data_IF_271579029072
#
_entry.id   IF_271579029072
#
_cell.length_a   1.000
_cell.length_b   1.000
_cell.length_c   1.000
_cell.angle_alpha   90.00
_cell.angle_beta   90.00
_cell.angle_gamma   90.00
#
_symmetry.space_group_name_H-M   'P 1'
#
loop_
_entity.id
_entity.type
_entity.pdbx_description
1 polymer ?
#
# COMPACT_ATOMS: atom_id res chain seq x y z
N UNK A 1 -11.65 -13.86 34.09
CA UNK A 1 -10.50 -13.53 33.50
C UNK A 1 -10.90 -12.15 32.95
N UNK A 2 -10.06 -10.92 33.48
CA UNK A 2 -10.49 -9.57 33.14
C UNK A 2 -8.80 -9.45 32.16
N UNK A 3 -9.33 -9.32 31.01
CA UNK A 3 -8.16 -9.11 30.08
C UNK A 3 -8.01 -7.39 30.62
N UNK A 4 -6.64 -7.09 31.17
CA UNK A 4 -6.52 -5.41 31.79
C UNK A 4 -6.21 -4.91 30.37
N UNK A 5 -6.89 -3.43 30.17
CA UNK A 5 -6.96 -2.61 29.45
C UNK A 5 -5.59 -2.21 28.86
N UNK A 6 -4.35 -2.32 30.05
CA UNK A 6 -3.10 -1.87 29.51
C UNK A 6 -2.60 -3.30 28.15
N UNK A 7 -2.98 -4.16 27.79
CA UNK A 7 -3.19 -5.54 27.09
C UNK A 7 -3.57 -5.12 25.65
N UNK A 8 -4.84 -4.28 25.80
CA UNK A 8 -5.24 -4.21 24.44
C UNK A 8 -4.95 -2.96 24.12
N UNK A 9 -4.51 -1.94 24.76
CA UNK A 9 -3.89 -0.56 24.32
C UNK A 9 -2.13 -1.13 23.69
N UNK A 10 -1.88 -1.59 24.19
CA UNK A 10 -0.29 -2.47 23.60
C UNK A 10 -0.66 -2.65 22.33
N UNK A 11 -1.71 -3.65 21.67
CA UNK A 11 -2.32 -4.68 21.03
C UNK A 11 -2.88 -3.51 19.65
N UNK A 12 -3.96 -2.42 20.29
CA UNK A 12 -3.93 -1.16 19.48
C UNK A 12 -3.21 -0.65 18.79
N UNK A 13 -1.64 -0.11 19.29
CA UNK A 13 -0.75 1.08 18.88
C UNK A 13 0.35 0.13 18.14
N UNK A 14 0.48 -1.33 18.64
CA UNK A 14 0.98 -2.42 17.47
C UNK A 14 0.27 -2.23 16.16
N UNK A 15 -1.09 -2.68 16.16
CA UNK A 15 -2.06 -2.58 14.66
C UNK A 15 -1.85 -1.10 14.07
N UNK A 16 -1.93 0.32 15.09
CA UNK A 16 -1.76 1.48 14.72
C UNK A 16 -0.71 1.31 13.86
N UNK A 17 -0.07 1.34 14.21
CA UNK A 17 1.86 1.45 13.63
C UNK A 17 1.85 1.07 12.58
N UNK A 18 1.04 -0.49 12.04
CA UNK A 18 0.61 -0.81 10.88
C UNK A 18 -0.26 -0.70 9.76
N UNK A 19 -0.99 0.01 10.16
CA UNK A 19 -2.40 0.71 9.58
C UNK A 19 -2.13 1.98 8.91
N UNK A 20 -0.87 1.71 8.36
CA UNK A 20 -0.53 3.09 7.47
C UNK A 20 -0.13 2.90 5.69
N UNK A 21 -0.85 3.40 5.03
CA UNK A 21 -0.80 3.17 3.45
C UNK A 21 0.07 3.52 3.33
N UNK A 22 1.24 3.04 2.07
CA UNK A 22 2.33 2.74 1.64
C UNK A 22 2.59 4.41 0.73
N UNK A 23 1.81 5.39 1.21
CA UNK A 23 1.54 6.84 0.17
C UNK A 23 3.18 6.87 -0.20
N UNK A 24 4.16 7.11 0.41
CA UNK A 24 5.62 7.57 0.03
C UNK A 24 5.98 6.48 -0.86
N UNK A 25 5.56 4.83 -0.84
CA UNK A 25 6.11 3.90 -2.00
C UNK A 25 5.32 4.29 -2.97
N UNK A 26 4.04 4.32 -3.13
CA UNK A 26 2.77 4.98 -4.56
C UNK A 26 3.47 5.63 -5.09
N UNK A 27 3.65 6.83 -4.35
CA UNK A 27 4.17 8.56 -5.06
C UNK A 27 5.92 7.84 -5.69
N UNK A 28 6.61 7.13 -5.29
CA UNK A 28 7.56 6.62 -5.76
C UNK A 28 7.41 5.73 -6.93
N UNK A 29 6.47 4.71 -6.97
CA UNK A 29 6.63 4.22 -8.12
C UNK A 29 5.91 5.24 -9.21
N UNK A 30 4.10 6.01 -8.82
CA UNK A 30 4.45 6.79 -10.12
C UNK A 30 5.44 7.62 -10.74
N UNK A 31 6.01 8.27 -10.26
CA UNK A 31 7.48 8.98 -10.38
C UNK A 31 8.27 8.09 -11.22
N UNK A 32 8.76 6.92 -11.08
CA UNK A 32 8.85 5.69 -11.66
C UNK A 32 8.58 5.04 -13.18
N UNK A 33 6.61 5.12 -12.90
CA UNK A 33 6.03 4.35 -14.30
C UNK A 33 6.41 5.70 -14.93
N UNK A 34 6.22 6.93 -14.75
CA UNK A 34 6.23 8.01 -15.80
C UNK A 34 8.21 8.40 -16.07
N UNK A 35 9.23 7.95 -15.32
CA UNK A 35 10.06 8.09 -15.80
C UNK A 35 10.53 6.69 -17.00
N UNK A 36 10.04 5.80 -16.74
CA UNK A 36 10.15 4.31 -17.35
C UNK A 36 9.27 4.57 -18.82
N UNK A 37 8.08 5.62 -18.82
CA UNK A 37 7.29 5.60 -20.05
C UNK A 37 7.47 6.45 -20.74
N UNK A 38 8.48 7.57 -19.86
CA UNK A 38 9.27 8.77 -21.14
C UNK A 38 10.51 7.65 -21.55
N UNK A 39 11.59 7.30 -21.08
CA UNK A 39 12.36 6.48 -21.30
C UNK A 39 11.85 5.47 -22.71
N UNK A 40 10.86 4.86 -22.74
CA UNK A 40 10.45 4.53 -23.67
C UNK A 40 9.98 5.35 -25.15
N UNK A 41 9.18 6.34 -24.57
CA UNK A 41 8.92 7.46 -25.43
C UNK A 41 10.22 8.22 -26.26
N UNK A 42 11.85 8.15 -25.87
CA UNK A 42 12.57 8.68 -26.43
C UNK A 42 13.45 7.31 -27.20
N UNK A 43 12.84 6.13 -27.31
CA UNK A 43 13.32 5.09 -27.82
C UNK A 43 14.46 4.20 -26.72
N UNK A 44 14.58 4.47 -25.40
CA UNK A 44 15.78 4.09 -25.06
C UNK A 44 15.29 2.89 -24.23
N UNK A 45 15.93 1.83 -23.95
CA UNK A 45 15.96 0.69 -22.95
C UNK A 45 16.59 1.16 -21.60
N UNK A 46 15.24 0.80 -20.70
CA UNK A 46 15.91 1.23 -19.08
C UNK A 46 17.08 -0.18 -18.99
N UNK A 47 17.75 0.30 -17.63
CA UNK A 47 19.15 -0.35 -17.21
C UNK A 47 18.35 -1.91 -16.03
N UNK A 48 19.04 -2.69 -16.78
CA UNK A 48 19.22 -3.70 -15.95
C UNK A 48 18.62 -3.33 -14.30
N UNK A 49 19.10 -2.43 -13.64
CA UNK A 49 19.14 -2.17 -12.45
C UNK A 49 18.43 -1.22 -11.80
N UNK A 50 17.81 -0.08 -13.47
CA UNK A 50 16.15 0.23 -13.07
C UNK A 50 14.93 -0.15 -12.81
N UNK A 51 15.29 -1.87 -13.57
CA UNK A 51 14.25 -2.70 -14.24
C UNK A 51 14.13 -3.21 -12.38
N UNK A 52 15.26 -3.96 -11.72
CA UNK A 52 15.59 -4.01 -10.43
C UNK A 52 14.92 -3.75 -9.54
N UNK A 53 15.14 -2.25 -9.34
CA UNK A 53 14.74 -1.62 -8.46
C UNK A 53 12.90 -1.25 -8.26
N UNK A 54 12.79 -0.96 -9.48
CA UNK A 54 11.28 -1.19 -10.36
C UNK A 54 10.34 -2.58 -9.62
N UNK A 55 11.06 -3.43 -9.43
CA UNK A 55 10.79 -4.44 -9.07
C UNK A 55 10.42 -4.81 -7.50
N UNK A 56 11.83 -4.09 -6.72
CA UNK A 56 11.79 -4.07 -5.58
C UNK A 56 11.23 -3.50 -4.73
N UNK A 57 10.60 -2.25 -5.43
CA UNK A 57 9.18 -1.37 -5.63
C UNK A 57 7.87 -1.56 -5.51
N UNK A 58 7.73 -2.51 -6.29
CA UNK A 58 6.22 -2.92 -6.93
C UNK A 58 6.04 -4.20 -5.24
N UNK A 59 7.00 -5.22 -5.43
CA UNK A 59 7.14 -5.74 -3.89
C UNK A 59 7.00 -5.17 -2.67
N UNK A 60 7.52 -4.33 -2.61
CA UNK A 60 6.93 -3.02 -1.26
C UNK A 60 5.59 -2.94 -1.13
N UNK A 61 5.12 -2.49 -2.23
CA UNK A 61 4.08 -1.96 -2.31
C UNK A 61 2.91 -2.82 -2.20
N UNK A 62 2.93 -4.04 -2.73
CA UNK A 62 2.37 -5.13 -2.46
C UNK A 62 2.22 -5.56 -0.76
N UNK A 63 3.31 -5.70 -0.50
CA UNK A 63 3.44 -6.40 0.97
C UNK A 63 3.10 -5.06 1.84
N UNK A 64 3.63 -4.40 1.67
CA UNK A 64 2.98 -3.18 2.66
C UNK A 64 1.29 -2.54 2.75
N UNK A 65 0.52 -3.35 1.64
CA UNK A 65 -0.88 -2.53 1.12
C UNK A 65 -1.65 -4.01 2.27
N UNK A 66 -0.68 -4.81 2.10
CA UNK A 66 -1.88 -6.35 2.63
C UNK A 66 -1.68 -5.88 4.11
N UNK A 67 -0.42 -5.38 4.20
CA UNK A 67 -0.07 -5.14 5.93
C UNK A 67 -1.22 -3.86 6.67
N UNK A 68 -1.28 -2.84 5.73
CA UNK A 68 -2.17 -2.15 6.02
C UNK A 68 -3.80 -2.67 5.79
N UNK A 69 -4.06 -3.26 5.25
CA UNK A 69 -5.60 -3.77 4.42
C UNK A 69 -6.06 -4.50 6.18
N UNK A 70 -5.42 -5.45 6.87
CA UNK A 70 -5.11 -6.05 7.53
C UNK A 70 -5.53 -5.28 8.82
N UNK A 71 -4.38 -4.33 9.27
CA UNK A 71 -4.31 -3.78 10.64
C UNK A 71 -5.13 -2.67 10.77
N UNK A 72 -5.76 -2.03 9.42
CA UNK A 72 -6.58 -0.82 9.71
C UNK A 72 -8.30 -0.97 9.60
N UNK A 73 -8.13 -2.93 9.18
CA UNK A 73 -9.76 -2.80 9.04
C UNK A 73 -9.54 -3.53 10.77
N UNK A 74 -8.77 -3.86 11.56
CA UNK A 74 -8.93 -4.51 12.72
C UNK A 74 -9.12 -3.51 13.76
N UNK A 75 -8.09 -2.47 13.51
CA UNK A 75 -7.92 -0.68 14.39
C UNK A 75 -9.59 -0.02 14.27
N UNK A 76 -10.50 -0.05 12.59
CA UNK A 76 -11.53 0.20 12.06
C UNK A 76 -12.47 -0.32 13.31
N UNK A 77 -12.59 -1.59 13.07
CA UNK A 77 -13.71 -2.62 13.98
C UNK A 77 -13.45 -2.15 15.70
N UNK A 78 -12.17 -1.92 16.03
CA UNK A 78 -12.08 -1.49 17.43
C UNK A 78 -12.51 -0.08 17.98
N UNK A 79 -12.60 0.71 17.00
CA UNK A 79 -12.71 2.46 17.42
C UNK A 79 -14.08 2.67 17.17
N UNK A 80 -14.51 2.25 16.03
CA UNK A 80 -15.66 2.31 15.28
C UNK A 80 -16.68 2.33 16.51
N UNK A 81 -17.71 3.44 16.41
CA UNK A 81 -18.65 3.58 17.77
C UNK A 81 -20.08 3.12 17.62
N UNK A 82 -20.55 3.23 16.16
CA UNK A 82 -21.41 2.73 15.69
C UNK A 82 -21.08 1.95 14.07
N UNK A 83 -22.25 0.94 13.54
CA UNK A 83 -22.12 0.60 12.34
C UNK A 83 -21.74 1.48 11.03
N UNK A 84 -22.50 2.81 11.52
CA UNK A 84 -22.20 3.56 10.13
C UNK A 84 -20.40 4.47 10.13
N UNK A 85 -20.12 4.45 11.21
CA UNK A 85 -18.67 4.71 11.52
C UNK A 85 -17.81 3.86 11.17
N UNK A 86 -18.46 2.56 11.21
CA UNK A 86 -17.24 1.14 10.87
C UNK A 86 -17.45 1.44 8.88
N UNK A 87 -18.80 1.13 8.61
CA UNK A 87 -18.73 1.42 7.36
C UNK A 87 -17.83 2.87 6.71
N UNK A 88 -17.99 3.76 7.48
CA UNK A 88 -17.29 4.89 6.70
C UNK A 88 -15.11 5.05 7.03
N UNK A 89 -15.11 4.06 7.81
CA UNK A 89 -13.84 3.67 8.45
C UNK A 89 -13.28 2.39 7.23
N UNK A 90 -14.66 1.30 7.05
CA UNK A 90 -13.91 0.26 6.20
C UNK A 90 -13.80 1.15 4.64
N UNK A 91 -14.83 2.10 3.97
CA UNK A 91 -14.43 2.84 2.87
C UNK A 91 -13.62 3.03 2.69
N UNK A 92 -12.86 4.05 3.61
CA UNK A 92 -11.86 5.17 3.42
C UNK A 92 -10.20 3.88 3.56
N UNK A 93 -10.37 2.64 3.87
CA UNK A 93 -9.34 1.53 3.67
C UNK A 93 -9.37 1.10 2.51
N UNK A 94 -10.71 0.84 1.98
CA UNK A 94 -10.61 0.09 0.16
C UNK A 94 -10.41 1.61 -0.77
N UNK A 95 -10.51 2.67 -0.75
CA UNK A 95 -10.42 3.69 -1.19
C UNK A 95 -9.09 3.69 -1.32
N UNK A 96 -8.20 3.46 -0.14
CA UNK A 96 -6.67 3.31 0.16
C UNK A 96 -6.16 2.09 -0.86
N UNK A 97 -6.89 0.90 -0.81
CA UNK A 97 -6.06 -0.19 -1.06
C UNK A 97 -6.32 -0.24 -2.87
N UNK A 98 -7.55 0.31 -3.58
CA UNK A 98 -8.05 0.58 -4.77
C UNK A 98 -6.89 1.31 -4.82
N UNK A 99 -6.58 2.22 -4.69
CA UNK A 99 -5.16 3.14 -5.25
C UNK A 99 -3.53 2.55 -5.26
N UNK A 100 -3.59 1.67 -3.94
CA UNK A 100 -2.01 0.86 -3.86
C UNK A 100 -2.21 0.09 -5.10
N UNK A 101 -3.42 -0.88 -5.28
CA UNK A 101 -3.52 -2.27 -6.67
C UNK A 101 -3.60 -1.37 -7.92
N UNK A 102 -4.21 -0.17 -7.95
CA UNK A 102 -3.98 0.27 -9.36
C UNK A 102 -2.74 0.89 -9.77
N UNK A 103 -1.88 1.71 -8.68
CA UNK A 103 -0.60 1.66 -8.74
C UNK A 103 0.64 0.77 -9.12
N UNK A 104 0.00 -0.52 -8.59
CA UNK A 104 1.48 -1.52 -8.82
C UNK A 104 0.78 -2.23 -9.95
N UNK A 105 -0.47 -2.43 -10.32
CA UNK A 105 -1.01 -3.10 -11.64
C UNK A 105 -0.23 -2.00 -12.74
N UNK A 106 -0.49 -0.82 -12.85
CA UNK A 106 0.51 -0.02 -13.75
C UNK A 106 1.79 -0.49 -13.99
N UNK A 107 2.30 -0.05 -12.52
CA UNK A 107 3.86 -0.96 -12.32
C UNK A 107 4.39 -1.89 -12.77
N UNK A 108 3.69 -2.77 -12.39
CA UNK A 108 3.91 -4.37 -12.72
C UNK A 108 3.56 -4.52 -14.55
N UNK A 109 3.03 -4.00 -15.14
CA UNK A 109 2.36 -3.64 -16.23
C UNK A 109 3.78 -3.03 -17.27
N UNK A 110 4.20 -2.09 -16.76
CA UNK A 110 5.11 -1.43 -17.17
C UNK A 110 6.47 -1.87 -17.34
N UNK A 111 6.42 -2.72 -15.97
CA UNK A 111 7.96 -3.54 -15.76
C UNK A 111 7.81 -5.20 -16.77
N UNK A 112 6.50 -5.36 -17.22
CA UNK A 112 6.49 -6.56 -18.22
C UNK A 112 6.85 -6.22 -19.51
N UNK A 113 6.91 -4.93 -20.19
CA UNK A 113 7.22 -4.56 -21.48
C UNK A 113 8.53 -4.80 -21.77
N UNK A 114 9.33 -4.70 -20.52
CA UNK A 114 10.73 -5.11 -20.78
C UNK A 114 11.48 -6.51 -20.36
N UNK A 115 10.61 -7.12 -19.94
CA UNK A 115 10.43 -8.64 -19.25
C UNK A 115 10.90 -9.73 -20.58
#
# INVERSE_FOLDING_TARGET
MTDTPAATASLRAAFAKNAVLPRKQIAAAEKFISHLTDTIAQGLTPSPEDLQAGKKLLQKIENQTEIFMFNAAILAGQEASTDGDLDRKLQAISDGIDLAEATSSRLRETLKSFA
#
